data_IF_431629843560
#
_entry.id   IF_431629843560
#
_cell.length_a   1.000
_cell.length_b   1.000
_cell.length_c   1.000
_cell.angle_alpha   90.00
_cell.angle_beta   90.00
_cell.angle_gamma   90.00
#
_symmetry.space_group_name_H-M   'P 1'
#
loop_
_entity.id
_entity.type
_entity.pdbx_description
1 polymer ?
#
# COMPACT_ATOMS: atom_id res chain seq x y z
N UNK A 1 -6.11 15.48 27.66
CA UNK A 1 -5.47 15.07 26.76
C UNK A 1 -5.00 13.25 26.96
N UNK A 2 -5.63 12.03 26.56
CA UNK A 2 -4.59 11.05 26.55
C UNK A 2 -3.96 10.33 25.59
N UNK A 3 -1.99 10.48 25.62
CA UNK A 3 -1.16 9.97 24.14
C UNK A 3 -0.32 9.20 24.83
N UNK A 4 -0.04 8.08 23.57
CA UNK A 4 0.44 7.02 23.58
C UNK A 4 1.53 7.31 22.82
N UNK A 5 2.80 6.68 23.38
CA UNK A 5 3.84 6.43 21.79
C UNK A 5 4.14 5.25 21.52
N UNK A 6 4.70 4.75 20.21
CA UNK A 6 4.70 3.53 19.61
C UNK A 6 5.96 4.07 18.35
N UNK A 7 6.28 2.57 18.34
CA UNK A 7 7.48 2.55 16.53
C UNK A 7 6.97 1.79 15.84
N UNK A 8 6.71 2.59 14.85
CA UNK A 8 6.70 1.74 13.39
C UNK A 8 7.99 1.72 12.55
N UNK A 9 8.52 0.38 12.37
CA UNK A 9 9.95 0.29 11.49
C UNK A 9 10.51 1.66 12.02
N UNK A 10 11.25 1.64 13.04
CA UNK A 10 12.17 2.65 13.51
C UNK A 10 11.29 3.92 13.64
N UNK A 11 10.49 4.87 13.59
CA UNK A 11 9.97 5.63 13.63
C UNK A 11 8.74 6.05 14.63
N UNK A 12 8.84 6.50 15.52
CA UNK A 12 8.60 7.07 16.89
C UNK A 12 7.27 7.88 16.66
N UNK A 13 6.17 7.62 16.59
CA UNK A 13 4.97 7.96 16.50
C UNK A 13 4.66 8.27 18.02
N UNK A 14 3.32 9.47 18.00
CA UNK A 14 2.53 10.12 19.32
C UNK A 14 1.07 10.02 18.64
N UNK A 15 0.25 8.94 19.48
CA UNK A 15 -0.90 9.02 19.23
C UNK A 15 -2.06 9.60 20.12
N UNK A 16 -3.10 10.36 19.64
CA UNK A 16 -3.34 11.19 21.04
C UNK A 16 -5.23 10.64 20.77
N UNK A 17 -5.56 10.80 21.98
CA UNK A 17 -7.12 10.57 21.91
C UNK A 17 -7.77 11.97 21.97
N UNK A 18 -7.90 12.03 20.66
CA UNK A 18 -8.51 13.84 20.15
C UNK A 18 -9.73 14.00 20.00
N UNK A 19 -10.46 12.80 20.34
CA UNK A 19 -12.05 12.79 19.48
C UNK A 19 -12.67 12.70 18.10
N UNK A 20 -13.39 12.47 17.31
CA UNK A 20 -13.67 12.63 16.00
C UNK A 20 -13.57 14.10 15.74
N UNK A 21 -13.62 15.01 16.11
CA UNK A 21 -13.47 16.38 14.92
C UNK A 21 -12.26 16.38 13.83
N UNK A 22 -11.25 15.03 13.98
CA UNK A 22 -9.73 15.42 13.13
C UNK A 22 -9.92 14.12 12.54
N UNK A 23 -11.06 13.97 11.25
CA UNK A 23 -10.54 12.66 10.46
C UNK A 23 -9.24 12.35 9.71
N UNK A 24 -8.97 11.62 9.38
CA UNK A 24 -7.76 10.85 8.80
C UNK A 24 -8.09 11.56 7.04
N UNK A 25 -7.31 11.64 6.21
CA UNK A 25 -7.49 11.98 4.94
C UNK A 25 -6.08 11.19 3.97
N UNK A 26 -6.19 11.18 3.00
CA UNK A 26 -5.58 10.35 2.09
C UNK A 26 -3.97 10.84 1.78
N UNK A 27 -4.48 12.46 2.20
CA UNK A 27 -3.27 13.43 2.16
C UNK A 27 -2.12 13.04 3.19
N UNK A 28 -2.39 12.10 3.94
CA UNK A 28 -1.05 11.67 5.00
C UNK A 28 -1.41 9.96 4.90
N UNK A 29 -0.84 9.33 4.22
CA UNK A 29 -0.33 8.12 4.03
C UNK A 29 0.87 7.37 4.79
N UNK A 30 0.93 5.56 5.18
CA UNK A 30 2.26 5.33 5.13
C UNK A 30 2.60 4.48 4.52
N UNK A 31 3.78 4.10 3.84
CA UNK A 31 3.87 3.22 2.76
C UNK A 31 4.82 1.78 3.72
N UNK A 32 4.34 0.76 3.18
CA UNK A 32 5.20 -0.66 3.68
C UNK A 32 5.51 -0.97 2.67
N UNK A 33 6.92 -1.00 2.52
CA UNK A 33 7.17 -1.72 1.25
C UNK A 33 7.67 -3.24 1.76
N UNK A 34 7.21 -3.99 0.63
CA UNK A 34 7.23 -5.31 0.92
C UNK A 34 8.19 -6.28 0.28
N UNK A 35 9.03 -7.19 0.58
CA UNK A 35 9.36 -8.04 -0.47
C UNK A 35 9.38 -8.87 -1.39
N UNK A 36 8.12 -9.53 -1.08
CA UNK A 36 7.41 -10.60 -1.63
C UNK A 36 5.32 -10.57 -1.51
N UNK A 37 5.02 -11.38 -1.45
CA UNK A 37 4.14 -11.60 -1.71
C UNK A 37 3.25 -11.88 -1.03
N UNK A 38 4.13 -12.72 0.42
CA UNK A 38 3.92 -12.40 1.52
C UNK A 38 3.26 -12.08 2.39
N UNK A 39 4.42 -10.80 2.39
CA UNK A 39 4.34 -9.82 3.38
C UNK A 39 3.22 -8.47 2.85
N UNK A 40 2.83 -8.84 1.40
CA UNK A 40 1.64 -7.92 0.82
C UNK A 40 0.37 -8.22 1.55
N UNK A 41 0.60 -9.75 1.28
CA UNK A 41 -0.93 -10.29 1.96
C UNK A 41 -0.75 -10.05 3.51
N UNK A 42 0.23 -10.28 4.00
CA UNK A 42 0.21 -10.16 5.68
C UNK A 42 -0.49 -8.83 6.10
N UNK A 43 -0.03 -7.55 5.52
CA UNK A 43 -0.09 -6.20 5.73
C UNK A 43 -1.22 -5.85 5.55
N UNK A 44 -1.60 -6.60 3.89
CA UNK A 44 -2.92 -6.22 3.35
C UNK A 44 -4.20 -6.50 4.25
N UNK A 45 -3.87 -8.05 4.54
CA UNK A 45 -5.15 -8.41 5.49
C UNK A 45 -5.73 -8.15 7.03
N UNK A 46 -4.38 -7.71 7.44
CA UNK A 46 -4.38 -7.59 8.64
C UNK A 46 -4.77 -5.72 8.94
N UNK A 47 -4.05 -5.12 8.26
CA UNK A 47 -5.02 -3.36 7.89
C UNK A 47 -6.05 -3.09 7.61
N UNK A 48 -6.29 -4.07 6.29
CA UNK A 48 -8.32 -4.34 6.06
C UNK A 48 -8.89 -5.14 6.93
N UNK A 49 -8.36 -5.47 7.95
CA UNK A 49 -9.52 -5.94 9.01
C UNK A 49 -10.22 -5.25 9.80
N UNK A 50 -11.17 -5.16 9.58
CA UNK A 50 -12.00 -3.57 10.20
C UNK A 50 -12.07 -2.16 9.64
N UNK A 51 -11.03 -2.43 8.21
CA UNK A 51 -10.16 -1.53 7.55
C UNK A 51 -11.14 -1.54 6.61
N UNK A 52 -10.89 -0.46 5.27
CA UNK A 52 -11.35 -0.30 3.87
C UNK A 52 -10.21 -0.68 2.87
N UNK A 53 -10.70 -1.69 1.63
CA UNK A 53 -9.79 -1.66 0.80
C UNK A 53 -9.54 0.11 -0.02
N UNK A 54 -8.92 0.28 -1.14
CA UNK A 54 -8.85 1.23 -2.11
C UNK A 54 -7.75 0.60 -2.91
N UNK A 55 -7.77 1.52 -3.92
CA UNK A 55 -7.13 1.12 -5.37
C UNK A 55 -5.30 1.07 -5.17
N UNK A 56 -4.62 0.36 -6.39
CA UNK A 56 -3.37 0.50 -6.34
C UNK A 56 -2.81 0.26 -5.11
N UNK A 57 -2.93 -0.81 -4.46
CA UNK A 57 -1.77 -0.88 -3.13
C UNK A 57 -2.80 0.04 -1.91
N UNK A 58 -3.65 0.96 -1.96
CA UNK A 58 -3.73 1.84 -0.65
C UNK A 58 -5.05 0.98 -0.04
N UNK A 59 -5.00 1.35 1.05
CA UNK A 59 -6.15 0.91 2.07
C UNK A 59 -6.31 1.79 3.21
N UNK A 60 -7.13 1.62 3.75
CA UNK A 60 -7.54 2.30 5.68
C UNK A 60 -7.64 1.25 6.51
N UNK A 61 -6.76 1.55 7.66
CA UNK A 61 -7.26 0.94 8.75
C UNK A 61 -8.26 1.06 9.63
N UNK A 62 -8.38 0.00 10.66
CA UNK A 62 -10.05 0.14 11.54
C UNK A 62 -9.89 1.73 12.23
N UNK A 63 -8.67 2.42 12.46
CA UNK A 63 -9.33 4.12 12.72
C UNK A 63 -9.38 5.18 11.23
N UNK A 64 -9.40 4.78 10.25
CA UNK A 64 -9.09 5.60 8.86
C UNK A 64 -7.78 6.24 8.65
N UNK A 65 -7.07 5.91 9.06
CA UNK A 65 -5.51 6.30 8.48
C UNK A 65 -4.98 5.74 7.37
N UNK A 66 -4.66 6.20 6.20
CA UNK A 66 -4.27 5.46 4.62
C UNK A 66 -3.16 4.94 4.93
N UNK A 67 -2.82 3.68 4.24
CA UNK A 67 -1.86 3.17 4.03
C UNK A 67 -1.41 2.51 2.92
N UNK A 68 -0.24 2.74 2.38
CA UNK A 68 0.42 1.78 0.76
C UNK A 68 1.12 0.69 0.98
N UNK A 69 0.52 -0.20 0.32
CA UNK A 69 1.13 -1.45 0.82
C UNK A 69 1.52 -1.96 -0.30
N UNK A 70 2.64 -1.77 -0.62
CA UNK A 70 3.80 -1.87 -2.07
C UNK A 70 4.50 -3.01 -2.25
N UNK A 71 5.11 -3.45 -3.37
CA UNK A 71 5.69 -4.55 -2.90
C UNK A 71 7.32 -3.87 -4.17
N UNK A 72 8.00 -4.28 -3.71
CA UNK A 72 9.82 -3.46 -4.20
C UNK A 72 9.23 -4.07 -5.72
N UNK A 73 8.73 -5.15 -6.14
CA UNK A 73 8.67 -5.64 -7.45
C UNK A 73 8.06 -4.31 -8.65
N UNK A 74 6.41 -3.85 -7.55
CA UNK A 74 6.10 -2.99 -8.76
C UNK A 74 6.67 -1.95 -8.82
N UNK A 75 7.88 -1.04 -8.01
CA UNK A 75 8.46 0.10 -8.52
C UNK A 75 9.68 -0.20 -9.78
N UNK A 76 10.21 -1.60 -9.75
CA UNK A 76 10.82 -1.87 -10.44
C UNK A 76 10.30 -2.53 -11.91
N UNK A 77 9.20 -2.62 -12.18
CA UNK A 77 7.99 -2.46 -13.00
C UNK A 77 8.02 -1.51 -13.49
N UNK A 78 7.27 -0.68 -13.03
CA UNK A 78 6.57 0.75 -13.33
C UNK A 78 7.83 1.74 -13.84
N UNK A 79 9.10 1.45 -13.72
CA UNK A 79 10.66 2.16 -13.99
C UNK A 79 11.21 1.59 -15.01
N UNK A 80 10.61 0.40 -15.57
CA UNK A 80 10.95 -0.15 -16.59
C UNK A 80 11.79 0.20 -17.92
N UNK A 81 12.81 -0.08 -18.16
CA UNK A 81 13.41 0.91 -19.29
C UNK A 81 13.12 0.99 -20.66
N UNK A 82 11.69 -0.49 -21.13
CA UNK A 82 10.98 -0.72 -22.32
C UNK A 82 9.79 -0.23 -21.69
N UNK A 83 9.09 1.52 -21.86
CA UNK A 83 8.25 2.42 -22.36
C UNK A 83 6.59 0.89 -22.54
N UNK A 84 6.81 -0.17 -23.30
CA UNK A 84 5.63 -0.91 -23.22
C UNK A 84 5.45 -1.56 -22.15
N UNK A 85 6.99 -2.14 -21.37
CA UNK A 85 6.73 -2.82 -20.39
C UNK A 85 5.84 -2.18 -19.25
N UNK A 86 6.68 -1.05 -18.83
CA UNK A 86 6.29 0.07 -17.65
C UNK A 86 4.48 0.27 -17.87
N UNK A 87 4.40 0.51 -19.13
CA UNK A 87 2.92 0.47 -19.35
C UNK A 87 2.14 0.00 -19.19
N UNK A 88 2.41 -1.56 -19.52
CA UNK A 88 1.49 -2.58 -19.35
C UNK A 88 1.21 -2.76 -17.36
N UNK A 89 2.35 -3.11 -16.79
CA UNK A 89 2.50 -2.66 -15.32
C UNK A 89 1.88 -1.89 -14.97
N UNK A 90 1.85 -0.33 -15.68
CA UNK A 90 0.91 0.50 -14.82
C UNK A 90 -0.84 0.02 -15.00
N UNK A 91 -1.13 -0.27 -16.16
CA UNK A 91 -2.58 -0.95 -16.77
C UNK A 91 -2.97 -2.04 -15.79
N UNK A 92 -1.88 -2.46 -15.67
CA UNK A 92 -2.38 -4.01 -14.37
C UNK A 92 -2.50 -3.08 -13.11
N UNK A 93 -1.49 -2.79 -12.29
CA UNK A 93 -1.78 -1.98 -11.40
C UNK A 93 -3.29 -1.46 -11.06
N UNK A 94 -3.57 -0.66 -12.27
CA UNK A 94 -4.80 0.14 -12.11
C UNK A 94 -5.98 -0.48 -11.76
N UNK A 95 -5.84 -2.17 -12.08
CA UNK A 95 -7.18 -2.50 -12.19
C UNK A 95 -7.03 -3.51 -10.75
N UNK A 96 -5.75 -3.49 -10.35
CA UNK A 96 -5.91 -3.77 -8.81
C UNK A 96 -6.18 -2.85 -7.51
N UNK A 97 -6.76 -3.93 -6.60
CA UNK A 97 -6.78 -2.86 -5.52
C UNK A 97 -5.67 -3.84 -4.38
N UNK A 98 -5.47 -4.84 -3.56
CA UNK A 98 -4.26 -5.59 -3.59
C UNK A 98 -3.29 -5.80 -4.82
N UNK A 99 -1.82 -5.73 -4.35
CA UNK A 99 -1.14 -5.59 -5.06
C UNK A 99 -0.88 -6.98 -5.38
N UNK A 100 -0.62 -7.70 -6.89
CA UNK A 100 -0.63 -8.92 -6.85
C UNK A 100 0.91 -9.45 -7.64
N UNK A 101 1.78 -9.57 -7.21
CA UNK A 101 3.23 -9.46 -7.68
C UNK A 101 3.09 -9.89 -9.47
N UNK A 102 2.73 -11.48 -8.80
CA UNK A 102 2.59 -12.03 -10.33
C UNK A 102 1.93 -12.17 -11.25
N UNK A 103 0.39 -11.12 -11.08
CA UNK A 103 0.06 -10.67 -12.02
C UNK A 103 0.57 -9.38 -12.70
N UNK A 104 1.70 -8.81 -12.15
CA UNK A 104 1.99 -7.33 -12.78
C UNK A 104 3.12 -7.96 -13.52
N UNK A 105 4.15 -9.29 -13.28
CA UNK A 105 4.77 -10.01 -14.24
C UNK A 105 4.07 -10.70 -15.06
N UNK A 106 3.22 -11.25 -15.15
CA UNK A 106 2.43 -11.44 -16.20
C UNK A 106 1.66 -10.61 -17.47
N UNK A 107 1.83 -9.52 -17.00
CA UNK A 107 0.78 -8.35 -18.32
C UNK A 107 2.31 -7.97 -18.37
N UNK A 108 3.76 -7.78 -17.83
CA UNK A 108 4.43 -7.22 -18.48
C UNK A 108 5.55 -8.23 -19.38
N UNK A 109 5.36 -9.53 -18.56
CA UNK A 109 5.92 -10.24 -20.32
C UNK A 109 4.50 -10.78 -21.39
N UNK A 110 3.71 -10.41 -21.37
CA UNK A 110 2.69 -10.59 -22.36
C UNK A 110 3.09 -9.02 -23.32
N UNK A 111 3.50 -7.78 -22.75
CA UNK A 111 3.86 -6.79 -23.35
C UNK A 111 5.21 -7.00 -24.14
N UNK A 112 6.22 -7.82 -24.58
CA UNK A 112 7.52 -7.95 -24.57
C UNK A 112 8.01 -9.13 -25.03
#
# INVERSE_FOLDING_TARGET
>A
MISGTFVLDGVRFIGINGGPQFPFTEAVSLTVNCKDQDEVDYYWDRLTQGGTESQCGWCKDRFGLSWQIVPDRLYELLSDPDPARAAAATTAMLGMHKIVVAELEEAVNAAG
#
